data_IF_421261170442
#
_entry.id   IF_421261170442
#
_cell.length_a   1.000
_cell.length_b   1.000
_cell.length_c   1.000
_cell.angle_alpha   90.00
_cell.angle_beta   90.00
_cell.angle_gamma   90.00
#
_symmetry.space_group_name_H-M   'P 1'
#
loop_
_entity.id
_entity.type
_entity.pdbx_description
1 polymer ?
#
# COMPACT_ATOMS: atom_id res chain seq x y z
N UNK A 1 -4.17 -58.55 22.41
CA UNK A 1 -5.03 -58.51 21.22
C UNK A 1 -4.74 -57.54 20.44
N UNK A 2 -4.18 -58.15 19.08
CA UNK A 2 -4.52 -58.11 18.26
C UNK A 2 -5.52 -57.09 17.61
N UNK A 3 -5.03 -56.21 16.20
CA UNK A 3 -5.33 -56.66 14.93
C UNK A 3 -6.07 -54.85 14.45
N UNK A 4 -6.67 -54.69 13.55
CA UNK A 4 -5.44 -54.56 12.33
C UNK A 4 -5.96 -53.13 11.03
N UNK A 5 -5.09 -52.83 10.68
CA UNK A 5 -5.27 -51.95 8.92
C UNK A 5 -6.65 -51.96 8.63
N UNK A 6 -7.15 -51.04 8.03
CA UNK A 6 -7.15 -50.52 6.63
C UNK A 6 -6.30 -49.61 6.05
N UNK A 7 -6.05 -50.00 4.75
CA UNK A 7 -5.50 -48.71 3.55
C UNK A 7 -6.75 -48.64 2.39
N UNK A 8 -6.23 -47.85 1.87
CA UNK A 8 -6.51 -47.87 0.19
C UNK A 8 -6.17 -46.88 -0.24
N UNK A 9 -5.27 -46.69 -0.91
CA UNK A 9 -4.36 -45.91 -2.23
C UNK A 9 -6.28 -45.30 -3.16
N UNK A 10 -5.79 -44.78 -4.03
CA UNK A 10 -5.96 -44.98 -5.35
C UNK A 10 -5.22 -44.14 -6.35
N UNK A 11 -4.02 -44.52 -7.11
CA UNK A 11 -3.64 -43.55 -8.47
C UNK A 11 -4.91 -43.16 -9.60
N UNK A 12 -4.45 -41.81 -10.93
CA UNK A 12 -4.72 -42.24 -11.83
C UNK A 12 -4.39 -40.99 -11.89
N UNK A 13 -4.14 -40.37 -13.66
CA UNK A 13 -2.98 -40.89 -14.72
C UNK A 13 -2.76 -39.76 -15.54
N UNK A 14 -1.91 -39.85 -16.16
CA UNK A 14 -1.47 -38.55 -17.29
C UNK A 14 -2.37 -38.51 -18.60
N UNK A 15 -2.03 -37.53 -18.95
CA UNK A 15 -1.82 -37.30 -20.63
C UNK A 15 -1.81 -35.77 -20.86
N UNK A 16 -0.72 -35.26 -21.17
CA UNK A 16 0.25 -35.31 -22.89
C UNK A 16 -0.93 -34.69 -24.21
N UNK A 17 -0.17 -33.30 -24.39
CA UNK A 17 -0.39 -33.22 -25.44
C UNK A 17 0.56 -31.59 -26.20
N UNK A 18 1.13 -31.98 -27.26
CA UNK A 18 1.84 -30.60 -27.78
C UNK A 18 0.98 -29.70 -29.36
N UNK A 19 1.91 -28.37 -29.21
CA UNK A 19 1.82 -28.47 -30.47
C UNK A 19 1.58 -26.61 -31.13
N UNK A 20 2.87 -26.05 -31.35
CA UNK A 20 3.17 -25.35 -32.85
C UNK A 20 2.04 -24.61 -33.64
N UNK A 21 2.15 -23.84 -34.26
CA UNK A 21 3.59 -21.88 -34.45
C UNK A 21 2.32 -21.27 -35.46
N UNK A 22 3.22 -20.13 -35.94
CA UNK A 22 3.12 -19.10 -35.70
C UNK A 22 2.28 -17.47 -36.86
N UNK A 23 2.42 -16.70 -36.57
CA UNK A 23 2.11 -15.25 -37.33
C UNK A 23 1.52 -15.68 -38.11
N UNK A 24 1.09 -13.75 -38.64
CA UNK A 24 1.84 -12.97 -39.46
C UNK A 24 1.92 -11.25 -39.48
N UNK A 25 2.58 -11.25 -40.12
CA UNK A 25 3.83 -9.54 -40.45
C UNK A 25 2.60 -8.55 -41.08
N UNK A 26 2.49 -7.26 -40.68
CA UNK A 26 2.02 -6.68 -40.78
C UNK A 26 3.23 -5.10 -41.53
N UNK A 27 2.81 -5.01 -43.04
CA UNK A 27 2.49 -3.23 -43.13
C UNK A 27 3.39 -2.40 -43.17
N UNK A 28 4.23 -2.21 -44.25
CA UNK A 28 3.85 -1.16 -44.85
C UNK A 28 4.62 0.57 -44.63
N UNK A 29 5.46 0.86 -45.70
CA UNK A 29 5.96 2.11 -45.27
C UNK A 29 4.63 3.07 -45.36
N UNK A 30 5.00 4.71 -45.13
CA UNK A 30 5.34 5.56 -45.74
C UNK A 30 6.20 6.27 -45.65
N UNK A 31 6.85 6.83 -46.69
CA UNK A 31 7.44 8.56 -47.02
C UNK A 31 7.27 9.47 -46.36
N UNK A 32 8.53 10.05 -45.86
CA UNK A 32 8.83 11.56 -45.58
C UNK A 32 8.67 12.72 -46.41
N UNK A 33 7.63 13.84 -46.10
CA UNK A 33 7.44 14.51 -46.62
C UNK A 33 8.08 15.99 -46.25
N UNK A 34 8.48 16.55 -46.97
CA UNK A 34 9.77 17.49 -47.33
C UNK A 34 9.85 18.79 -46.35
N UNK A 35 10.80 19.68 -46.33
CA UNK A 35 11.07 20.70 -46.35
C UNK A 35 10.26 21.78 -46.58
N UNK A 36 11.04 23.29 -45.72
CA UNK A 36 10.25 24.46 -45.03
C UNK A 36 11.15 25.42 -46.31
N UNK A 37 10.01 26.27 -46.30
CA UNK A 37 10.35 27.51 -46.64
C UNK A 37 9.71 28.70 -46.47
N UNK A 38 10.55 29.79 -45.80
CA UNK A 38 9.86 30.97 -45.47
C UNK A 38 9.81 32.26 -47.02
N UNK A 39 8.78 33.13 -46.56
CA UNK A 39 9.24 34.07 -46.90
C UNK A 39 8.10 35.61 -46.18
N UNK A 40 9.02 36.98 -46.07
CA UNK A 40 8.39 37.51 -44.84
C UNK A 40 7.60 39.12 -46.23
N UNK A 41 6.49 39.43 -45.97
CA UNK A 41 5.94 40.56 -46.36
C UNK A 41 5.34 41.02 -44.91
N UNK A 42 5.98 42.46 -44.96
CA UNK A 42 5.45 43.29 -44.18
C UNK A 42 3.95 44.19 -44.51
N UNK A 43 3.66 44.27 -43.61
CA UNK A 43 1.90 45.62 -43.47
C UNK A 43 1.90 45.98 -41.85
N UNK A 44 2.50 46.97 -41.49
CA UNK A 44 2.27 48.38 -40.75
C UNK A 44 1.35 47.89 -39.32
N UNK A 45 1.87 48.41 -38.80
CA UNK A 45 0.98 48.49 -37.05
C UNK A 45 -0.12 49.02 -37.21
N UNK A 46 -0.91 48.76 -36.46
CA UNK A 46 -2.16 49.40 -35.42
C UNK A 46 -1.79 48.99 -34.05
N UNK A 47 -1.69 50.40 -33.10
CA UNK A 47 -1.40 49.79 -31.71
C UNK A 47 -3.12 49.30 -30.74
N UNK A 48 -2.43 48.60 -30.69
CA UNK A 48 -3.33 47.74 -29.37
C UNK A 48 -2.73 47.80 -28.01
N UNK A 49 -3.40 48.88 -27.53
CA UNK A 49 -3.57 48.95 -26.25
C UNK A 49 -3.26 47.56 -24.94
N UNK A 50 -2.07 47.56 -24.14
CA UNK A 50 -2.10 46.35 -23.40
C UNK A 50 -3.24 46.38 -22.10
N UNK A 51 -4.22 45.01 -22.60
CA UNK A 51 -5.02 44.96 -21.56
C UNK A 51 -4.25 44.42 -20.45
N UNK A 52 -4.41 45.06 -18.75
CA UNK A 52 -4.10 44.92 -17.84
C UNK A 52 -3.64 43.01 -17.61
N UNK A 53 -2.64 42.89 -17.56
CA UNK A 53 -2.42 41.32 -16.81
C UNK A 53 -3.16 41.40 -15.89
N UNK A 54 -4.17 40.09 -15.13
CA UNK A 54 -4.44 39.57 -14.13
C UNK A 54 -3.25 39.55 -12.84
N UNK A 55 -2.07 39.89 -13.35
CA UNK A 55 -0.90 38.76 -12.13
C UNK A 55 -0.77 40.34 -11.11
N UNK A 56 -1.27 41.47 -11.75
CA UNK A 56 -0.13 42.55 -11.02
C UNK A 56 -0.77 43.35 -9.69
N UNK A 57 -1.67 42.36 -9.55
CA UNK A 57 -2.10 42.81 -8.22
C UNK A 57 -2.47 42.33 -6.60
N UNK A 58 -1.65 40.71 -6.97
CA UNK A 58 -1.86 39.78 -6.14
C UNK A 58 -0.75 40.28 -5.04
N UNK A 59 -0.51 40.78 -3.79
CA UNK A 59 0.20 40.51 -3.07
C UNK A 59 0.90 39.44 -2.45
N UNK A 60 2.16 39.13 -2.27
CA UNK A 60 2.71 37.94 -1.91
C UNK A 60 2.41 37.73 -0.41
N UNK A 61 2.22 38.79 0.03
CA UNK A 61 1.85 38.42 1.80
C UNK A 61 0.58 37.87 1.85
N UNK A 62 0.06 37.44 0.79
CA UNK A 62 -1.88 37.18 1.27
C UNK A 62 -1.32 35.38 1.45
N UNK A 63 -0.46 35.39 0.69
CA UNK A 63 -0.10 33.73 0.94
C UNK A 63 0.66 33.03 2.21
N UNK A 64 1.48 34.44 3.20
CA UNK A 64 1.96 33.91 4.15
C UNK A 64 1.40 34.01 5.39
N UNK A 65 0.11 34.02 5.42
CA UNK A 65 -0.65 35.04 6.43
C UNK A 65 -1.75 33.21 6.76
N UNK A 66 -1.33 32.27 6.94
CA UNK A 66 -1.95 31.70 7.41
C UNK A 66 -1.36 30.72 8.54
N UNK A 67 -0.79 31.73 9.25
CA UNK A 67 -0.29 31.04 10.90
C UNK A 67 -1.62 30.47 11.63
N UNK A 68 -1.70 28.88 11.41
CA UNK A 68 -2.53 27.95 12.09
C UNK A 68 -2.12 28.44 13.54
N UNK A 69 -2.96 28.76 14.27
CA UNK A 69 -2.33 29.22 16.06
C UNK A 69 -1.61 27.67 16.83
N UNK A 70 -1.33 27.36 17.24
CA UNK A 70 -0.44 26.62 17.96
C UNK A 70 -1.38 26.25 18.66
N UNK A 71 -2.03 25.61 18.68
CA UNK A 71 -2.90 25.16 19.87
C UNK A 71 -1.79 23.91 20.15
N UNK A 72 -1.84 23.69 21.38
CA UNK A 72 -1.21 22.90 22.03
C UNK A 72 -2.08 21.95 22.10
N UNK A 73 -2.11 20.42 21.27
CA UNK A 73 -3.33 19.58 21.00
C UNK A 73 -2.56 18.74 22.19
N UNK A 74 -3.62 18.17 23.46
CA UNK A 74 -3.43 17.18 24.52
C UNK A 74 -2.62 15.77 23.96
N UNK A 75 -1.31 16.15 24.04
CA UNK A 75 -0.62 14.77 23.41
C UNK A 75 0.81 15.40 22.58
N UNK A 76 1.81 15.81 22.63
CA UNK A 76 2.62 15.83 21.48
C UNK A 76 2.53 14.29 20.44
N UNK A 77 2.72 14.72 19.53
CA UNK A 77 2.90 13.17 18.45
C UNK A 77 4.05 12.96 18.93
N UNK A 78 4.32 11.38 19.06
CA UNK A 78 5.35 10.84 19.42
C UNK A 78 6.30 11.23 18.30
N UNK A 79 7.24 11.25 18.62
CA UNK A 79 8.47 11.11 17.34
C UNK A 79 9.66 9.94 17.39
N UNK A 80 9.75 9.71 16.03
CA UNK A 80 10.76 8.43 16.13
C UNK A 80 12.19 9.18 17.01
N UNK A 81 12.34 10.33 17.36
CA UNK A 81 13.33 10.52 18.35
C UNK A 81 12.95 10.02 19.78
N UNK A 82 12.05 10.67 20.07
CA UNK A 82 10.99 9.73 21.56
C UNK A 82 10.84 8.35 21.67
N UNK A 83 10.98 7.37 20.34
CA UNK A 83 10.51 6.48 20.52
C UNK A 83 10.31 5.90 19.16
N UNK A 84 11.66 4.73 19.59
CA UNK A 84 11.96 4.41 17.65
C UNK A 84 10.70 3.42 17.01
N UNK A 85 9.86 3.38 17.66
CA UNK A 85 8.59 2.54 17.00
C UNK A 85 7.77 3.78 16.44
N UNK A 86 8.14 5.03 16.72
CA UNK A 86 7.06 5.65 16.05
C UNK A 86 7.43 6.46 14.63
N UNK A 87 7.61 5.19 14.12
CA UNK A 87 8.32 5.61 12.69
C UNK A 87 7.51 4.77 11.67
N UNK A 88 7.96 5.24 10.62
CA UNK A 88 7.16 4.34 9.61
C UNK A 88 7.39 2.72 9.74
N UNK A 89 6.53 1.92 9.36
CA UNK A 89 6.27 0.55 9.12
C UNK A 89 7.58 -0.19 8.64
N UNK A 90 7.79 0.59 7.59
CA UNK A 90 8.60 -0.40 5.98
C UNK A 90 10.24 -0.13 6.99
N UNK A 91 10.69 1.55 7.12
CA UNK A 91 11.93 1.04 8.54
C UNK A 91 12.09 -0.01 9.27
N UNK A 92 11.00 -0.20 9.73
CA UNK A 92 11.47 -1.32 11.39
C UNK A 92 11.37 -2.95 10.60
N UNK A 93 10.76 -3.09 9.41
CA UNK A 93 10.75 -4.55 8.58
C UNK A 93 11.69 -4.48 7.54
N UNK A 94 12.69 -3.50 7.22
CA UNK A 94 13.78 -3.42 6.00
C UNK A 94 13.06 -3.13 4.94
N UNK A 95 11.95 -2.08 4.67
CA UNK A 95 11.51 -1.81 3.13
C UNK A 95 12.05 -0.21 2.91
N UNK A 96 11.79 0.54 2.20
CA UNK A 96 12.12 1.65 2.14
C UNK A 96 12.09 2.43 3.32
N UNK A 97 13.86 3.12 3.82
CA UNK A 97 13.50 4.03 4.91
C UNK A 97 12.87 5.78 3.88
N UNK A 98 12.65 6.26 5.11
CA UNK A 98 12.19 7.34 5.00
C UNK A 98 11.77 8.86 5.95
N UNK A 99 13.08 8.03 6.71
CA UNK A 99 12.87 8.84 8.19
C UNK A 99 14.52 8.35 8.81
N UNK A 100 14.82 9.41 9.40
CA UNK A 100 16.20 9.11 9.90
C UNK A 100 16.29 8.38 11.17
N UNK A 101 15.16 8.29 11.66
CA UNK A 101 15.09 7.47 13.03
C UNK A 101 15.35 6.22 13.42
N UNK A 102 14.12 5.43 12.21
CA UNK A 102 13.86 4.08 12.29
C UNK A 102 15.32 3.75 11.81
N UNK A 103 15.54 2.64 12.36
CA UNK A 103 16.30 1.12 11.88
C UNK A 103 15.15 -0.22 11.87
N UNK A 104 15.74 -0.88 11.17
CA UNK A 104 15.22 -2.42 10.88
C UNK A 104 15.52 -3.23 12.27
N UNK A 105 13.59 -3.15 13.35
CA UNK A 105 13.92 -4.23 14.23
C UNK A 105 13.69 -5.14 14.21
N UNK A 106 14.71 -5.96 14.45
CA UNK A 106 14.41 -7.72 14.32
C UNK A 106 12.92 -8.06 15.02
N UNK A 107 12.62 -7.51 16.31
CA UNK A 107 11.35 -7.81 17.01
C UNK A 107 10.55 -7.47 16.19
N UNK A 108 10.21 -6.20 15.78
CA UNK A 108 9.12 -6.45 14.92
C UNK A 108 8.92 -7.02 13.25
N UNK A 109 10.25 -6.97 12.96
CA UNK A 109 10.15 -7.75 11.86
C UNK A 109 10.14 -9.75 12.08
N UNK A 110 10.53 -9.84 13.37
CA UNK A 110 10.05 -11.10 13.71
C UNK A 110 8.65 -11.70 13.64
N UNK A 111 7.94 -10.48 14.13
CA UNK A 111 6.17 -10.46 14.79
C UNK A 111 5.72 -10.21 13.17
N UNK A 112 6.08 -9.59 12.40
CA UNK A 112 5.84 -9.47 11.37
C UNK A 112 5.70 -10.90 10.19
N UNK A 113 6.70 -11.51 10.34
CA UNK A 113 7.24 -12.23 9.52
C UNK A 113 5.94 -14.04 10.50
N UNK A 114 5.91 -13.67 11.50
CA UNK A 114 4.89 -15.12 12.59
C UNK A 114 3.49 -14.31 11.89
N UNK A 115 2.93 -13.35 11.79
CA UNK A 115 1.73 -12.48 11.12
C UNK A 115 1.84 -13.22 9.95
N UNK A 116 2.27 -13.11 8.94
CA UNK A 116 2.54 -13.34 7.48
C UNK A 116 2.42 -15.31 7.87
N UNK A 117 2.92 -15.28 8.18
CA UNK A 117 2.53 -17.66 8.73
C UNK A 117 1.40 -18.06 8.08
N UNK A 118 0.01 -17.06 8.59
CA UNK A 118 -1.15 -17.68 8.16
C UNK A 118 -2.10 -17.07 7.14
N UNK A 119 -1.50 -16.28 5.67
CA UNK A 119 -1.91 -15.49 4.89
C UNK A 119 -1.77 -16.28 3.88
N UNK A 120 -1.38 -18.03 3.81
CA UNK A 120 -1.71 -18.50 2.32
C UNK A 120 -3.41 -18.56 1.72
N UNK A 121 -4.33 -18.78 2.63
CA UNK A 121 -5.67 -18.77 2.09
C UNK A 121 -5.60 -16.89 0.94
N UNK A 122 -5.37 -15.81 1.55
CA UNK A 122 -5.18 -14.42 1.09
C UNK A 122 -3.94 -14.45 -0.44
N UNK A 123 -3.12 -15.17 -0.19
CA UNK A 123 -2.54 -15.27 -1.39
C UNK A 123 -3.23 -15.14 -2.89
N UNK A 124 -2.42 -14.61 -3.74
CA UNK A 124 -2.91 -14.70 -5.05
C UNK A 124 -3.03 -16.25 -5.60
N UNK A 125 -3.92 -16.47 -6.45
CA UNK A 125 -4.09 -17.95 -7.21
C UNK A 125 -3.11 -18.04 -8.31
N UNK A 126 -3.02 -16.62 -9.13
CA UNK A 126 -2.03 -16.44 -10.08
C UNK A 126 -0.45 -16.40 -9.68
N UNK A 127 0.73 -17.23 -10.07
CA UNK A 127 2.04 -16.71 -9.59
C UNK A 127 2.76 -15.91 -10.26
N UNK A 128 2.26 -15.23 -11.20
CA UNK A 128 2.84 -14.21 -12.07
C UNK A 128 2.41 -12.97 -11.14
N UNK A 129 1.65 -12.76 -9.81
CA UNK A 129 1.31 -11.63 -9.51
C UNK A 129 2.51 -12.11 -7.64
N UNK A 130 2.94 -10.99 -7.88
CA UNK A 130 3.78 -10.73 -6.45
C UNK A 130 3.18 -11.19 -5.54
N UNK A 131 3.99 -12.12 -4.51
CA UNK A 131 3.47 -12.40 -3.28
C UNK A 131 2.48 -10.76 -2.44
N UNK A 132 1.30 -12.02 -1.68
CA UNK A 132 1.23 -11.01 -0.69
C UNK A 132 1.90 -9.97 -0.14
N UNK A 133 3.25 -10.18 0.36
CA UNK A 133 3.99 -9.78 1.31
C UNK A 133 4.72 -8.73 0.35
N UNK A 134 5.57 -8.97 -0.64
CA UNK A 134 5.59 -7.82 -1.89
C UNK A 134 4.90 -6.88 -2.17
N UNK A 135 3.32 -7.01 -2.37
CA UNK A 135 2.16 -6.40 -2.75
C UNK A 135 2.37 -5.25 -1.26
N UNK A 136 2.15 -6.22 -0.16
CA UNK A 136 1.68 -5.11 0.93
C UNK A 136 2.95 -4.37 1.37
N UNK A 137 4.05 -4.53 1.17
CA UNK A 137 5.56 -3.63 1.09
C UNK A 137 5.61 -2.75 -0.09
N UNK A 138 4.97 -2.84 -1.49
CA UNK A 138 5.16 -1.78 -1.81
C UNK A 138 4.85 -0.48 -1.79
N UNK A 139 3.68 -0.37 -1.21
CA UNK A 139 2.70 1.26 -1.19
C UNK A 139 3.49 1.99 -0.25
N UNK A 140 2.21 2.56 0.67
CA UNK A 140 2.80 3.82 1.45
C UNK A 140 2.30 2.93 2.80
N UNK A 141 3.10 2.92 3.66
CA UNK A 141 3.11 2.58 5.32
C UNK A 141 3.01 4.26 6.36
N UNK A 142 2.40 3.72 7.35
CA UNK A 142 2.00 4.84 7.96
C UNK A 142 3.07 5.01 9.56
N UNK A 143 3.15 6.11 10.14
CA UNK A 143 4.17 5.85 11.26
C UNK A 143 3.55 5.17 12.11
N UNK A 144 4.14 4.57 13.56
CA UNK A 144 3.66 4.00 14.46
C UNK A 144 3.02 4.81 15.66
N UNK A 145 1.38 4.47 15.68
CA UNK A 145 0.41 5.34 16.81
C UNK A 145 0.48 4.49 17.87
N UNK A 146 1.00 5.16 19.31
CA UNK A 146 1.20 4.42 20.49
C UNK A 146 -0.96 4.36 20.98
N UNK A 147 -1.32 3.13 21.27
CA UNK A 147 -2.25 3.24 21.70
C UNK A 147 -2.13 2.27 23.85
N UNK A 148 -3.54 2.56 23.65
CA UNK A 148 -3.41 1.76 25.03
C UNK A 148 -4.62 0.56 25.33
N UNK A 149 -3.80 -0.63 25.67
CA UNK A 149 -5.29 -1.69 25.37
C UNK A 149 -4.93 -2.10 26.80
N UNK A 150 -6.16 -1.92 27.71
CA UNK A 150 -6.45 -2.71 28.99
C UNK A 150 -4.66 -2.31 29.89
N UNK A 151 -4.33 -1.08 29.65
CA UNK A 151 -3.35 -0.67 30.24
C UNK A 151 -1.84 -1.37 29.62
N UNK A 152 -1.78 -2.10 28.55
CA UNK A 152 -0.49 -2.41 28.06
C UNK A 152 -0.03 -1.67 26.48
N UNK A 153 0.82 -1.25 26.40
CA UNK A 153 1.02 -0.73 25.23
C UNK A 153 1.30 -1.20 23.89
N UNK A 154 0.46 -0.86 22.77
CA UNK A 154 -0.10 -0.68 21.58
C UNK A 154 0.38 -0.06 20.43
N UNK A 155 0.95 -0.51 19.55
CA UNK A 155 1.42 0.11 18.66
C UNK A 155 0.89 0.23 17.62
N UNK A 156 0.01 1.06 16.93
CA UNK A 156 -0.81 0.95 15.27
C UNK A 156 0.22 1.30 14.40
N UNK A 157 -0.43 0.45 13.26
CA UNK A 157 0.81 0.61 12.11
C UNK A 157 -0.32 0.40 10.56
N UNK A 158 0.13 0.82 10.08
CA UNK A 158 -0.75 0.67 8.81
C UNK A 158 0.15 0.31 7.24
N UNK A 159 0.30 -0.55 6.55
CA UNK A 159 1.11 -0.72 5.48
C UNK A 159 -0.41 -0.98 3.89
N UNK A 160 0.05 -0.81 2.84
CA UNK A 160 -0.59 -1.16 1.55
C UNK A 160 -0.57 -1.20 0.58
N UNK A 161 -0.67 -2.06 -0.68
CA UNK A 161 -0.09 -1.98 -1.91
C UNK A 161 -0.36 -0.77 -2.73
N UNK A 162 0.74 -0.64 -3.49
CA UNK A 162 1.40 0.80 -4.27
C UNK A 162 -0.26 0.40 -5.42
N UNK A 163 -0.98 2.07 -5.90
CA UNK A 163 -1.88 2.13 -6.39
C UNK A 163 -3.31 1.44 -6.05
N UNK A 164 -2.92 0.39 -5.21
CA UNK A 164 -4.47 -0.44 -4.46
C UNK A 164 -4.40 -0.53 -3.18
N UNK A 165 -4.64 0.22 -2.23
CA UNK A 165 -4.86 0.08 -0.92
C UNK A 165 -5.72 0.13 0.05
N UNK A 166 -7.10 0.66 -1.10
CA UNK A 166 -8.36 -0.08 -0.69
C UNK A 166 -8.71 -1.59 -1.08
N UNK A 167 -7.79 -2.18 -2.19
CA UNK A 167 -7.96 -3.81 -2.16
C UNK A 167 -6.83 -4.70 -1.37
N UNK A 168 -5.41 -4.20 -1.63
CA UNK A 168 -4.81 -4.30 -0.48
C UNK A 168 -3.42 -3.90 0.38
N UNK A 169 -4.29 -3.98 1.78
CA UNK A 169 -4.14 -3.35 2.90
C UNK A 169 -3.81 -3.93 4.03
N UNK A 170 -3.05 -3.86 5.11
CA UNK A 170 -3.12 -4.56 6.25
C UNK A 170 -2.94 -3.39 7.50
N UNK A 171 -3.60 -2.95 8.47
CA UNK A 171 -4.09 -2.61 9.70
C UNK A 171 -3.32 -3.06 10.83
N UNK A 172 -2.02 -2.83 11.86
CA UNK A 172 -1.91 -4.01 12.73
C UNK A 172 -1.32 -3.59 13.84
N UNK A 173 -1.60 -4.16 14.79
CA UNK A 173 -1.18 -3.75 16.62
C UNK A 173 -0.02 -4.38 17.23
N UNK A 174 1.28 -3.91 17.50
CA UNK A 174 2.47 -4.17 18.05
C UNK A 174 2.63 -4.52 19.41
N UNK A 175 2.68 -5.43 20.00
CA UNK A 175 2.86 -5.20 21.16
C UNK A 175 4.53 -5.22 21.65
N UNK A 176 5.30 -4.29 22.21
CA UNK A 176 6.55 -4.70 22.42
C UNK A 176 6.74 -5.45 23.69
N UNK A 177 5.83 -5.48 24.83
CA UNK A 177 5.54 -6.42 26.18
C UNK A 177 5.87 -8.20 25.80
N UNK A 178 5.15 -8.50 24.92
CA UNK A 178 4.82 -9.52 23.81
C UNK A 178 5.61 -9.86 23.00
N UNK A 179 6.26 -8.76 22.11
CA UNK A 179 6.82 -8.82 20.70
C UNK A 179 5.46 -9.73 19.63
N UNK A 180 4.68 -9.18 19.79
CA UNK A 180 3.67 -10.14 19.05
C UNK A 180 2.98 -9.06 18.41
N UNK A 181 2.23 -9.65 17.05
CA UNK A 181 1.34 -8.05 15.92
C UNK A 181 0.12 -9.36 16.02
N UNK A 182 -0.72 -8.37 15.77
CA UNK A 182 -2.36 -9.34 15.33
C UNK A 182 -2.85 -7.34 14.17
N UNK A 183 -3.65 -8.19 13.73
CA UNK A 183 -3.57 -7.22 12.49
C UNK A 183 -5.55 -7.65 11.51
N UNK A 184 -5.33 -7.06 10.82
CA UNK A 184 -6.64 -6.64 9.68
C UNK A 184 -5.99 -6.96 8.22
N UNK A 185 -6.25 -8.02 7.82
CA UNK A 185 -5.97 -8.04 6.27
C UNK A 185 -7.10 -7.48 5.53
N UNK A 186 -6.97 -6.94 4.21
CA UNK A 186 -7.99 -6.84 3.36
C UNK A 186 -6.83 -7.28 1.87
N UNK A 187 -7.03 -7.55 1.26
CA UNK A 187 -6.44 -8.47 -0.04
C UNK A 187 -7.90 -9.09 -0.41
N UNK A 188 -7.96 -9.62 -1.99
CA UNK A 188 -8.84 -10.18 -2.89
C UNK A 188 -10.73 -10.00 -2.24
N UNK A 189 -10.66 -8.81 -2.40
CA UNK A 189 -11.97 -8.33 -1.72
C UNK A 189 -12.42 -8.52 -0.56
N UNK A 190 -11.92 -9.11 0.17
CA UNK A 190 -11.69 -10.08 1.57
C UNK A 190 -11.13 -9.61 2.68
N UNK A 191 -11.90 -10.02 4.01
CA UNK A 191 -11.27 -9.29 4.98
C UNK A 191 -10.55 -10.64 5.93
N UNK A 192 -9.38 -10.51 6.46
CA UNK A 192 -8.91 -11.68 7.45
C UNK A 192 -8.01 -11.07 8.77
N UNK A 193 -8.44 -12.06 9.57
CA UNK A 193 -8.29 -11.21 11.29
C UNK A 193 -6.78 -12.16 11.27
N UNK A 194 -5.47 -11.43 11.49
CA UNK A 194 -4.72 -12.02 11.78
C UNK A 194 -3.66 -12.39 13.00
N UNK A 195 -2.82 -13.24 13.55
CA UNK A 195 -2.37 -13.47 14.92
C UNK A 195 -3.42 -13.35 16.18
N UNK A 196 -4.21 -13.99 15.68
CA UNK A 196 -6.12 -13.96 16.52
C UNK A 196 -6.14 -12.65 17.52
N UNK A 197 -6.12 -11.61 16.80
CA UNK A 197 -6.91 -10.34 17.62
C UNK A 197 -7.94 -10.75 18.77
N UNK A 198 -8.06 -10.16 20.04
CA UNK A 198 -9.04 -10.24 20.84
C UNK A 198 -10.46 -8.72 20.30
N UNK A 199 -11.33 -9.63 20.62
CA UNK A 199 -12.24 -8.27 20.41
C UNK A 199 -11.90 -6.74 20.80
N UNK A 200 -11.42 -6.29 21.65
CA UNK A 200 -11.05 -5.29 21.88
C UNK A 200 -10.01 -4.52 20.65
N UNK A 201 -9.04 -5.65 20.18
CA UNK A 201 -8.09 -5.30 19.72
C UNK A 201 -8.44 -5.10 18.02
N UNK A 202 -9.66 -5.55 17.55
CA UNK A 202 -10.66 -5.69 16.30
C UNK A 202 -10.81 -4.16 16.44
N UNK A 203 -11.52 -4.06 17.08
CA UNK A 203 -12.74 -2.54 17.45
C UNK A 203 -11.65 -1.34 17.71
N UNK A 204 -10.64 -1.75 18.26
CA UNK A 204 -9.50 -0.83 17.49
C UNK A 204 -8.92 -0.21 16.33
N UNK A 205 -8.78 -1.67 15.29
CA UNK A 205 -8.04 -1.65 14.31
C UNK A 205 -9.59 -0.72 13.29
N UNK A 206 -10.25 -1.51 13.72
CA UNK A 206 -11.89 -0.69 12.53
C UNK A 206 -12.21 0.89 13.12
N UNK A 207 -11.80 1.30 14.43
CA UNK A 207 -11.81 2.64 15.15
C UNK A 207 -11.22 3.49 13.91
N UNK A 208 -9.72 2.61 14.32
CA UNK A 208 -8.39 3.89 13.29
C UNK A 208 -8.24 3.13 12.18
N UNK A 209 -9.12 1.59 11.63
CA UNK A 209 -8.91 2.05 9.90
C UNK A 209 -10.67 1.87 9.48
N UNK A 210 -11.37 1.77 9.22
CA UNK A 210 -12.70 1.89 8.74
C UNK A 210 -12.47 1.17 7.45
N UNK A 211 -13.33 -0.14 7.08
CA UNK A 211 -13.62 -0.36 5.87
C UNK A 211 -14.26 0.51 5.01
N UNK A 212 -14.16 1.17 3.96
CA UNK A 212 -15.36 1.23 3.22
C UNK A 212 -15.81 0.19 2.52
N UNK A 213 -16.87 -0.33 2.54
CA UNK A 213 -17.95 -1.27 2.19
C UNK A 213 -17.71 -1.55 0.69
N UNK A 214 -17.34 -0.44 -0.52
CA UNK A 214 -17.28 -0.33 -1.64
C UNK A 214 -16.13 -1.01 -2.26
N UNK A 215 -14.74 -1.43 -1.41
CA UNK A 215 -13.80 -1.68 -1.30
C UNK A 215 -13.84 -3.36 -1.10
N UNK A 216 -15.00 -3.89 -1.11
CA UNK A 216 -15.24 -5.08 -0.46
C UNK A 216 -16.28 -5.80 -1.73
N UNK A 217 -16.50 -5.23 -2.78
CA UNK A 217 -17.59 -5.76 -3.92
C UNK A 217 -16.74 -6.65 -4.69
N UNK A 218 -17.47 -7.79 -5.00
CA UNK A 218 -17.02 -8.27 -5.73
C UNK A 218 -17.28 -8.69 -7.21
N UNK A 219 -16.71 -7.24 -7.94
CA UNK A 219 -16.38 -7.40 -9.72
C UNK A 219 -15.10 -8.45 -9.62
N UNK A 220 -15.34 -9.46 -9.46
CA UNK A 220 -14.97 -11.14 -9.52
C UNK A 220 -13.70 -11.19 -10.54
N UNK A 221 -13.41 -10.74 -11.45
CA UNK A 221 -12.40 -10.12 -12.33
C UNK A 221 -10.93 -9.14 -11.39
N UNK A 222 -11.38 -8.40 -10.77
CA UNK A 222 -10.68 -7.80 -10.01
C UNK A 222 -10.18 -8.21 -8.66
N UNK A 223 -10.92 -9.24 -7.91
CA UNK A 223 -10.31 -9.93 -7.18
C UNK A 223 -9.25 -10.95 -6.95
N UNK A 224 -8.71 -11.22 -8.12
CA UNK A 224 -7.72 -11.95 -8.16
C UNK A 224 -6.12 -11.73 -8.67
#
# INVERSE_FOLDING_TARGET
MQSRNISLSWMIALLAACSQAPAPQAGGEPTPAAEAATDAAAATATAVEPEPSVEDGVDPSVWDNEGEPEQESPGAELTCKDNPLATQFFTLVGGNTVDDCGRKDPKVLAAFNALMQNTAAAEASNKEIPSLRERLLSGPSGPGELETLQGEPWWFYTACQAHDCPGTALAMLYSPGQSKMVGRLTARCRVWWLGEPTAAQRELIEQRRPLDDAALTEDSALCE
#
